data_IF_812079304432
#
_entry.id   IF_812079304432
#
_cell.length_a   1.000
_cell.length_b   1.000
_cell.length_c   1.000
_cell.angle_alpha   90.00
_cell.angle_beta   90.00
_cell.angle_gamma   90.00
#
_symmetry.space_group_name_H-M   'P 1'
#
loop_
_entity.id
_entity.type
_entity.pdbx_description
1 polymer ?
#
# COMPACT_ATOMS: atom_id res chain seq x y z
N UNK A 1 -5.24 -53.22 -32.65
CA UNK A 1 -4.88 -52.63 -31.38
C UNK A 1 -5.72 -51.78 -31.53
N UNK A 2 -6.72 -51.75 -30.44
CA UNK A 2 -7.65 -49.98 -30.20
C UNK A 2 -6.85 -49.17 -29.21
N UNK A 3 -6.62 -48.75 -29.19
CA UNK A 3 -6.59 -47.29 -28.06
C UNK A 3 -7.40 -46.59 -28.13
N UNK A 4 -7.98 -46.40 -26.18
CA UNK A 4 -9.12 -46.21 -25.66
C UNK A 4 -9.43 -44.63 -26.03
N UNK A 5 -10.68 -44.09 -25.64
CA UNK A 5 -10.82 -42.55 -25.54
C UNK A 5 -10.39 -42.13 -24.35
N UNK A 6 -9.36 -41.03 -24.17
CA UNK A 6 -9.42 -40.19 -23.08
C UNK A 6 -10.37 -39.38 -22.14
N UNK A 7 -11.10 -39.55 -21.63
CA UNK A 7 -12.58 -38.22 -21.05
C UNK A 7 -11.75 -37.40 -20.42
N UNK A 8 -11.99 -36.67 -20.82
CA UNK A 8 -11.87 -35.04 -20.49
C UNK A 8 -12.57 -35.10 -19.17
N UNK A 9 -12.12 -34.80 -17.91
CA UNK A 9 -12.90 -34.44 -16.92
C UNK A 9 -13.05 -33.06 -16.84
N UNK A 10 -13.86 -32.03 -17.07
CA UNK A 10 -14.08 -31.20 -17.11
C UNK A 10 -14.57 -30.67 -15.04
N UNK A 11 -13.28 -29.88 -14.73
CA UNK A 11 -13.17 -29.62 -13.12
C UNK A 11 -13.88 -27.95 -13.62
N UNK A 12 -15.36 -28.12 -12.68
CA UNK A 12 -16.07 -26.77 -12.56
C UNK A 12 -15.30 -25.91 -11.41
N UNK A 13 -14.25 -25.06 -11.83
CA UNK A 13 -13.58 -24.10 -10.65
C UNK A 13 -14.77 -23.69 -10.00
N UNK A 14 -14.59 -23.90 -8.48
CA UNK A 14 -15.37 -23.36 -7.55
C UNK A 14 -15.04 -21.81 -7.48
N UNK A 15 -16.48 -20.86 -6.99
CA UNK A 15 -16.34 -19.89 -7.04
C UNK A 15 -15.07 -19.32 -5.41
N UNK A 16 -14.18 -18.41 -6.48
CA UNK A 16 -13.44 -18.03 -5.12
C UNK A 16 -14.77 -17.12 -4.22
N UNK A 17 -14.56 -17.45 -3.01
CA UNK A 17 -15.01 -16.43 -1.82
C UNK A 17 -13.86 -15.24 -2.04
N UNK A 18 -14.73 -14.20 -2.05
CA UNK A 18 -14.24 -12.97 -1.98
C UNK A 18 -14.68 -12.43 -0.82
N UNK A 19 -13.73 -13.12 0.45
CA UNK A 19 -13.87 -12.68 1.58
C UNK A 19 -12.87 -11.32 1.81
N UNK A 20 -13.68 -10.69 2.01
CA UNK A 20 -13.49 -9.49 2.38
C UNK A 20 -11.72 -8.92 3.25
N UNK A 21 -11.31 -9.06 3.09
CA UNK A 21 -9.84 -8.33 3.36
C UNK A 21 -10.26 -7.52 4.47
N UNK A 22 -10.29 -8.00 6.05
CA UNK A 22 -9.88 -7.19 6.93
C UNK A 22 -8.44 -6.95 6.80
N UNK A 23 -8.06 -6.29 7.15
CA UNK A 23 -6.68 -5.87 7.62
C UNK A 23 -6.34 -6.58 8.33
N UNK A 24 -6.08 -7.84 8.04
CA UNK A 24 -5.38 -9.05 9.29
C UNK A 24 -4.45 -8.65 10.26
N UNK A 25 -4.71 -8.52 11.45
CA UNK A 25 -3.92 -8.05 12.56
C UNK A 25 -2.58 -8.96 12.94
N UNK A 26 -1.88 -8.01 13.03
CA UNK A 26 -0.22 -8.88 13.22
C UNK A 26 -0.33 -10.05 13.99
N UNK A 27 0.14 -11.31 13.94
CA UNK A 27 0.75 -12.15 14.35
C UNK A 27 1.51 -12.30 16.03
N UNK A 28 1.70 -12.77 16.47
CA UNK A 28 2.31 -12.35 18.29
C UNK A 28 3.70 -12.49 17.58
N UNK A 29 4.64 -13.53 17.08
CA UNK A 29 5.59 -13.58 16.81
C UNK A 29 6.09 -12.18 16.04
N UNK A 30 5.24 -11.69 15.22
CA UNK A 30 5.37 -9.86 14.23
C UNK A 30 5.57 -9.21 15.32
N UNK A 31 4.58 -8.96 16.63
CA UNK A 31 4.30 -7.89 17.34
C UNK A 31 5.46 -7.89 18.13
N UNK A 32 5.96 -9.04 18.47
CA UNK A 32 7.44 -9.14 19.67
C UNK A 32 8.42 -9.02 18.80
N UNK A 33 8.87 -9.39 17.33
CA UNK A 33 9.96 -8.74 16.48
C UNK A 33 10.00 -7.39 16.41
N UNK A 34 9.23 -6.72 15.76
CA UNK A 34 8.91 -5.54 15.25
C UNK A 34 8.01 -4.38 16.24
N UNK A 35 7.72 -4.95 17.43
CA UNK A 35 6.34 -4.06 17.65
C UNK A 35 7.20 -2.85 18.35
N UNK A 36 8.00 -3.24 19.32
CA UNK A 36 8.95 -2.16 20.03
C UNK A 36 9.67 -0.78 19.54
N UNK A 37 9.37 -1.25 17.90
CA UNK A 37 9.72 -0.18 16.95
C UNK A 37 9.14 0.99 16.94
N UNK A 38 7.55 0.64 16.71
CA UNK A 38 6.49 1.72 17.06
C UNK A 38 5.33 1.66 18.24
N UNK A 39 6.09 1.22 19.36
CA UNK A 39 5.10 1.48 20.57
C UNK A 39 4.69 2.43 20.83
N UNK A 40 5.52 4.43 20.09
CA UNK A 40 5.11 5.43 20.85
C UNK A 40 4.02 5.82 19.62
N UNK A 41 3.95 5.09 18.75
CA UNK A 41 2.65 5.49 17.88
C UNK A 41 1.23 5.16 18.65
N UNK A 42 0.20 6.32 18.10
CA UNK A 42 -1.01 6.22 18.98
C UNK A 42 -2.02 5.70 17.77
N UNK A 43 -1.67 5.86 16.11
CA UNK A 43 -2.37 5.34 15.36
C UNK A 43 -1.79 3.74 15.45
N UNK A 44 -2.94 2.94 15.87
CA UNK A 44 -3.12 1.26 16.04
C UNK A 44 -2.70 0.87 14.95
N UNK A 45 -3.44 1.30 14.12
CA UNK A 45 -4.06 0.48 12.56
C UNK A 45 -2.17 0.80 11.67
N UNK A 46 -1.89 2.28 11.66
CA UNK A 46 -0.60 2.18 11.16
C UNK A 46 0.08 1.64 11.92
N UNK A 47 0.61 1.17 13.03
CA UNK A 47 1.54 0.35 13.94
C UNK A 47 1.49 -1.31 13.12
N UNK A 48 0.02 -1.62 13.28
CA UNK A 48 -0.17 -3.06 12.84
C UNK A 48 0.26 -2.77 11.71
N UNK A 49 0.36 -2.24 10.75
CA UNK A 49 0.69 -2.35 9.27
C UNK A 49 1.99 -1.86 9.43
N UNK A 50 2.75 -1.01 9.58
CA UNK A 50 4.29 -0.95 9.75
C UNK A 50 5.16 -2.32 9.76
N UNK A 51 4.11 -3.13 11.39
CA UNK A 51 4.90 -4.31 11.78
C UNK A 51 4.36 -5.37 10.01
N UNK A 52 3.45 -5.22 9.86
CA UNK A 52 3.03 -6.51 8.46
C UNK A 52 4.02 -6.55 7.63
N UNK A 53 4.23 -5.11 7.25
CA UNK A 53 5.07 -4.47 6.26
C UNK A 53 6.82 -5.28 6.31
N UNK A 54 7.08 -4.87 7.37
CA UNK A 54 8.39 -5.10 8.42
C UNK A 54 8.55 -7.03 8.11
N UNK A 55 7.63 -7.15 8.56
CA UNK A 55 7.28 -9.01 8.19
C UNK A 55 7.54 -9.38 6.68
N UNK A 56 6.97 -8.76 6.14
CA UNK A 56 6.33 -9.01 5.04
C UNK A 56 8.05 -8.72 3.68
N UNK A 57 8.83 -7.58 4.45
CA UNK A 57 10.04 -7.33 3.68
C UNK A 57 11.18 -8.36 4.27
N UNK A 58 11.09 -8.76 4.96
CA UNK A 58 11.91 -9.55 5.84
C UNK A 58 11.96 -11.20 5.12
N UNK A 59 11.04 -11.26 4.73
CA UNK A 59 10.46 -12.62 4.35
C UNK A 59 10.75 -12.49 2.43
N UNK A 60 10.53 -11.78 1.95
CA UNK A 60 10.82 -11.00 0.34
C UNK A 60 9.52 -11.11 0.01
N UNK A 61 8.75 -11.07 0.55
CA UNK A 61 7.43 -11.05 0.18
C UNK A 61 6.59 -9.44 -0.21
N UNK A 62 7.13 -8.74 0.39
CA UNK A 62 7.03 -7.29 -0.08
C UNK A 62 8.21 -6.58 -0.49
N UNK A 63 8.17 -5.53 -1.53
CA UNK A 63 9.14 -4.66 -1.67
C UNK A 63 8.96 -3.69 -1.11
N UNK A 64 10.32 -3.30 -0.73
CA UNK A 64 10.75 -1.97 -0.04
C UNK A 64 10.01 -0.50 -0.70
N UNK A 65 9.85 -0.65 -1.91
CA UNK A 65 9.23 0.44 -2.92
C UNK A 65 7.56 0.26 -3.14
N UNK A 66 6.91 -0.89 -2.57
CA UNK A 66 5.65 -1.57 -2.51
C UNK A 66 5.02 -1.53 -1.31
N UNK A 67 6.04 -0.80 -0.37
CA UNK A 67 4.95 -0.93 0.89
C UNK A 67 3.93 0.57 0.48
N UNK A 68 3.07 0.58 1.76
CA UNK A 68 1.78 1.48 1.80
C UNK A 68 1.98 2.46 2.79
N UNK A 69 3.15 1.69 4.00
CA UNK A 69 3.42 3.33 4.87
C UNK A 69 4.97 3.03 4.37
N UNK A 70 5.61 4.09 5.29
CA UNK A 70 6.93 4.66 5.40
C UNK A 70 7.53 3.96 6.71
N UNK A 71 8.45 3.26 6.66
CA UNK A 71 9.20 2.80 7.62
C UNK A 71 9.86 4.26 8.27
N UNK A 72 10.70 5.31 7.58
CA UNK A 72 11.42 5.75 7.60
C UNK A 72 10.67 7.18 8.80
N UNK A 73 9.70 7.69 8.01
CA UNK A 73 8.72 8.72 9.08
C UNK A 73 7.33 8.36 9.72
N UNK A 74 7.38 7.27 9.65
CA UNK A 74 6.70 6.14 10.61
C UNK A 74 5.15 7.01 10.05
N UNK A 75 4.48 7.23 8.83
CA UNK A 75 3.40 7.38 8.14
C UNK A 75 2.42 6.73 6.96
N UNK A 76 1.53 6.68 6.51
CA UNK A 76 1.09 6.44 5.34
C UNK A 76 1.95 7.25 4.36
N UNK A 77 2.35 6.21 3.40
CA UNK A 77 3.29 6.66 2.26
C UNK A 77 2.88 7.97 1.36
N UNK A 78 1.45 8.21 1.41
CA UNK A 78 0.79 9.05 0.69
C UNK A 78 0.87 10.62 1.32
N UNK A 79 1.06 10.56 2.94
CA UNK A 79 1.93 11.96 3.97
C UNK A 79 2.83 12.30 3.56
N UNK A 80 3.66 11.33 3.30
CA UNK A 80 5.42 12.08 3.19
C UNK A 80 6.08 11.71 1.77
N UNK A 81 5.40 10.76 0.84
CA UNK A 81 5.83 10.80 -0.70
C UNK A 81 6.55 12.05 -1.06
N UNK A 82 6.17 13.08 -0.44
CA UNK A 82 6.26 14.33 -1.20
C UNK A 82 7.88 14.88 -0.90
N UNK A 83 8.38 14.34 0.55
CA UNK A 83 9.58 14.22 1.05
C UNK A 83 10.89 14.26 0.25
N UNK A 84 11.45 15.51 0.09
CA UNK A 84 13.29 14.58 -0.78
C UNK A 84 13.49 13.23 -0.71
N UNK A 85 13.57 12.99 0.57
CA UNK A 85 14.10 11.59 1.51
C UNK A 85 13.12 10.19 0.60
N UNK A 86 12.53 10.59 -0.23
CA UNK A 86 11.94 9.90 -1.45
C UNK A 86 11.97 10.00 -2.64
N UNK A 87 13.28 10.84 -2.91
CA UNK A 87 13.84 10.84 -4.24
C UNK A 87 15.02 9.91 -4.47
N UNK A 88 14.90 8.77 -5.18
CA UNK A 88 15.26 7.22 -5.50
C UNK A 88 16.00 7.28 -7.06
N UNK A 89 17.19 8.21 -7.43
CA UNK A 89 17.36 8.34 -8.79
C UNK A 89 17.69 7.38 -9.68
N UNK A 90 18.32 6.53 -8.57
CA UNK A 90 18.58 4.94 -9.67
C UNK A 90 17.68 4.71 -10.19
N UNK A 91 16.60 4.27 -9.04
CA UNK A 91 15.25 3.15 -9.09
C UNK A 91 13.90 3.81 -10.04
N UNK A 92 14.53 5.22 -10.29
CA UNK A 92 13.55 6.34 -11.12
C UNK A 92 12.20 6.93 -10.00
N UNK A 93 12.53 6.46 -8.39
CA UNK A 93 11.26 6.50 -8.03
C UNK A 93 11.50 8.31 -7.68
N UNK A 94 10.40 9.10 -8.16
CA UNK A 94 10.29 10.44 -7.69
C UNK A 94 11.12 11.34 -8.82
N UNK A 95 11.52 10.65 -10.05
CA UNK A 95 12.87 11.38 -11.03
C UNK A 95 12.06 11.34 -12.40
N UNK A 96 12.80 12.25 -12.98
CA UNK A 96 12.68 12.57 -14.51
C UNK A 96 13.71 12.54 -14.86
N UNK A 97 14.07 11.07 -15.76
CA UNK A 97 15.20 10.60 -16.32
C UNK A 97 15.57 11.83 -17.95
N UNK A 98 14.63 12.58 -17.89
CA UNK A 98 14.40 13.44 -19.79
C UNK A 98 15.15 14.79 -19.15
N UNK A 99 14.41 14.91 -17.56
CA UNK A 99 14.96 16.21 -17.32
C UNK A 99 16.09 16.11 -16.18
N UNK A 100 16.63 15.12 -15.79
CA UNK A 100 17.27 14.80 -14.82
C UNK A 100 17.08 15.57 -13.30
N UNK A 101 15.69 15.71 -12.89
CA UNK A 101 14.97 16.26 -11.92
C UNK A 101 14.21 15.73 -11.33
N UNK A 102 13.80 16.19 -10.18
CA UNK A 102 12.86 15.64 -9.19
C UNK A 102 11.49 15.33 -9.91
N UNK A 103 10.75 15.05 -9.76
CA UNK A 103 9.16 14.75 -9.55
C UNK A 103 8.47 14.98 -8.49
N UNK A 104 7.76 16.16 -8.76
CA UNK A 104 6.64 16.06 -7.51
C UNK A 104 5.47 15.17 -7.60
N UNK A 105 5.12 14.37 -6.53
CA UNK A 105 3.71 14.07 -6.25
C UNK A 105 2.44 14.67 -5.47
N UNK A 106 1.88 14.86 -6.04
CA UNK A 106 0.62 15.86 -5.39
C UNK A 106 -0.53 14.67 -5.07
N UNK A 107 -1.20 14.59 -3.46
CA UNK A 107 -1.99 13.65 -3.54
C UNK A 107 -3.07 14.74 -3.04
N UNK A 108 -4.37 13.84 -3.56
CA UNK A 108 -5.52 14.63 -3.21
C UNK A 108 -6.21 13.95 -2.43
N UNK A 109 -6.22 14.06 -0.83
CA UNK A 109 -6.60 13.17 0.23
C UNK A 109 -8.46 13.08 -0.04
N UNK A 110 -8.83 13.90 -0.54
CA UNK A 110 -10.25 14.08 -0.50
C UNK A 110 -11.02 13.57 -1.63
N UNK A 111 -10.30 13.35 -2.98
CA UNK A 111 -10.67 12.46 -3.96
C UNK A 111 -9.90 11.40 -4.25
N UNK A 112 -9.25 11.51 -3.10
CA UNK A 112 -8.22 10.10 -3.71
C UNK A 112 -7.01 9.88 -4.99
N UNK A 113 -7.18 11.04 -5.60
CA UNK A 113 -6.47 11.39 -6.45
C UNK A 113 -5.18 11.66 -6.51
N UNK A 114 -4.20 11.17 -7.01
CA UNK A 114 -2.15 11.09 -6.87
C UNK A 114 -2.09 11.75 -8.60
N UNK A 115 -1.00 12.02 -8.42
CA UNK A 115 -0.29 12.82 -9.84
C UNK A 115 0.81 12.75 -9.69
N UNK A 116 1.66 12.70 -10.48
CA UNK A 116 3.16 12.90 -10.57
C UNK A 116 3.79 14.01 -11.60
N UNK A 117 4.46 14.72 -11.41
CA UNK A 117 4.84 15.81 -12.54
C UNK A 117 6.03 16.30 -12.53
N UNK A 118 7.09 16.09 -13.55
CA UNK A 118 8.26 16.99 -12.96
C UNK A 118 8.50 18.18 -13.17
N UNK A 119 9.32 18.41 -12.27
CA UNK A 119 9.02 20.60 -11.74
C UNK A 119 9.85 21.02 -12.82
N UNK A 120 10.22 20.11 -14.16
CA UNK A 120 10.92 21.21 -15.32
C UNK A 120 10.17 21.16 -16.18
N UNK A 121 9.92 19.48 -16.52
CA UNK A 121 9.00 19.54 -18.49
C UNK A 121 7.48 19.68 -18.10
N UNK A 122 7.25 19.32 -16.49
CA UNK A 122 5.62 19.94 -15.92
C UNK A 122 4.80 18.75 -16.67
N UNK A 123 5.28 17.41 -17.37
CA UNK A 123 4.76 15.94 -17.74
C UNK A 123 5.35 15.09 -16.96
N UNK A 124 3.95 14.34 -16.74
CA UNK A 124 4.58 12.79 -15.87
C UNK A 124 5.30 12.05 -16.48
N UNK A 125 6.05 11.73 -15.86
CA UNK A 125 7.14 10.64 -16.19
C UNK A 125 6.26 9.34 -16.63
N UNK A 126 6.63 8.73 -17.73
CA UNK A 126 6.01 7.33 -17.76
C UNK A 126 6.85 6.13 -17.71
N UNK A 127 6.92 5.87 -16.46
CA UNK A 127 8.02 4.65 -15.86
C UNK A 127 7.30 3.73 -15.03
N UNK A 128 7.84 2.43 -14.69
CA UNK A 128 7.03 1.52 -13.78
C UNK A 128 7.17 2.48 -12.43
N UNK A 129 8.71 3.27 -11.82
CA UNK A 129 8.51 4.05 -10.40
C UNK A 129 7.62 4.60 -10.49
N UNK A 130 7.21 5.98 -11.40
CA UNK A 130 5.96 6.24 -11.56
C UNK A 130 4.82 6.00 -10.93
N UNK A 131 4.34 4.70 -11.77
CA UNK A 131 2.94 3.82 -11.77
C UNK A 131 2.82 2.91 -10.44
N UNK A 132 3.97 2.45 -9.64
CA UNK A 132 4.13 1.79 -8.84
C UNK A 132 3.82 3.03 -7.51
N UNK A 133 4.43 4.46 -7.48
CA UNK A 133 3.82 5.54 -6.80
C UNK A 133 2.66 5.83 -6.62
N UNK A 134 1.67 5.88 -7.88
CA UNK A 134 0.28 5.90 -7.99
C UNK A 134 -0.45 4.53 -7.12
N UNK A 135 0.46 3.55 -7.46
CA UNK A 135 -0.61 2.23 -7.20
C UNK A 135 -0.43 2.40 -5.86
N UNK A 136 0.53 2.91 -4.94
CA UNK A 136 1.29 2.57 -3.45
C UNK A 136 0.37 3.44 -2.57
N UNK A 137 0.68 4.74 -3.04
CA UNK A 137 -0.17 5.76 -2.88
C UNK A 137 -1.70 6.00 -2.69
N UNK A 138 -2.29 5.17 -3.87
CA UNK A 138 -3.60 5.46 -3.37
C UNK A 138 -4.03 3.75 -3.05
N UNK A 139 -3.93 3.15 -2.36
CA UNK A 139 -3.51 1.79 -1.53
C UNK A 139 -3.59 2.23 -0.45
N UNK A 140 -2.55 3.40 -0.46
CA UNK A 140 -2.43 3.89 1.04
C UNK A 140 -3.29 4.75 1.70
N UNK A 141 -4.20 5.20 0.94
CA UNK A 141 -5.25 6.65 0.73
C UNK A 141 -6.49 5.13 1.24
N UNK A 142 -6.74 4.24 0.27
CA UNK A 142 -7.51 3.46 0.77
C UNK A 142 -7.66 2.96 2.32
N UNK A 143 -6.49 2.17 2.80
CA UNK A 143 -6.26 1.49 4.02
C UNK A 143 -7.02 2.62 4.88
N UNK A 144 -6.55 4.05 4.76
CA UNK A 144 -6.70 4.82 5.83
C UNK A 144 -8.21 5.38 5.44
N UNK A 145 -8.62 5.72 4.94
CA UNK A 145 -9.93 5.71 4.42
C UNK A 145 -11.03 4.02 4.89
N UNK A 146 -10.81 3.35 4.57
CA UNK A 146 -11.50 2.35 5.56
C UNK A 146 -11.37 2.32 7.10
N UNK A 147 -9.96 2.95 7.13
CA UNK A 147 -9.99 2.82 8.70
C UNK A 147 -11.02 4.13 9.85
N UNK A 148 -11.45 5.15 8.68
CA UNK A 148 -12.13 5.93 9.29
C UNK A 148 -13.68 5.87 9.06
N UNK A 149 -14.13 4.63 8.11
CA UNK A 149 -15.67 4.23 7.93
C UNK A 149 -15.79 3.39 9.22
N UNK A 150 -14.87 2.42 9.53
CA UNK A 150 -14.95 1.29 11.10
C UNK A 150 -15.33 2.01 11.89
N UNK A 151 -14.57 3.10 12.09
CA UNK A 151 -14.48 4.32 13.17
C UNK A 151 -15.89 5.22 13.23
N UNK A 152 -16.30 5.68 12.50
CA UNK A 152 -17.32 5.90 11.94
C UNK A 152 -18.21 5.33 12.84
N UNK A 153 -18.57 4.29 12.01
CA UNK A 153 -19.78 3.35 12.41
C UNK A 153 -19.59 2.70 14.25
N UNK A 154 -18.66 2.98 14.56
CA UNK A 154 -18.37 2.14 16.14
C UNK A 154 -19.21 3.79 17.02
N UNK A 155 -19.20 4.78 16.25
CA UNK A 155 -19.39 5.93 17.21
C UNK A 155 -21.25 6.37 16.94
N UNK A 156 -22.01 5.36 16.00
CA UNK A 156 -23.73 5.95 15.81
C UNK A 156 -24.28 5.40 17.89
N UNK A 157 -24.56 6.56 18.11
CA UNK A 157 -24.86 6.77 19.30
C UNK A 157 -26.80 5.75 19.26
N UNK A 158 -26.61 4.76 20.16
CA UNK A 158 -28.16 4.05 20.19
C UNK A 158 -28.66 5.08 20.10
N UNK A 159 -30.07 5.13 19.57
CA UNK A 159 -31.11 5.73 19.29
C UNK A 159 -31.89 5.15 20.31
N UNK A 160 -31.80 5.94 22.01
CA UNK A 160 -33.26 5.81 22.67
C UNK A 160 -34.55 5.79 22.63
N UNK A 161 -34.96 4.75 22.59
CA UNK A 161 -36.38 4.23 22.27
C UNK A 161 -37.25 3.89 23.54
#
# INVERSE_FOLDING_TARGET
MPVLLSTQRERAERPHDRLSSCPSQPGEAEVLRFGHRYADLRDRRLTDRLILEDAAEEREDLAALERITCHFHRRWVHECIGSPVHVIIVTGHRWCRRCEAEALVAVDELTGSVAVTCTRCHRCPDTEATRQILRTCRASLAATRESHRVNAHHHEPAKAA
#
